data_IF_128649048407
#
_entry.id   IF_128649048407
#
_cell.length_a   1.000
_cell.length_b   1.000
_cell.length_c   1.000
_cell.angle_alpha   90.00
_cell.angle_beta   90.00
_cell.angle_gamma   90.00
#
_symmetry.space_group_name_H-M   'P 1'
#
loop_
_entity.id
_entity.type
_entity.pdbx_description
1 polymer ?
#
# COMPACT_ATOMS: atom_id res chain seq x y z
N UNK A 1 17.99 -7.14 19.99
CA UNK A 1 18.59 -5.74 20.81
C UNK A 1 19.60 -4.82 20.48
N UNK A 2 19.19 -3.92 20.42
CA UNK A 2 20.09 -3.16 19.77
C UNK A 2 21.24 -2.22 20.38
N UNK A 3 22.19 -1.67 19.76
CA UNK A 3 23.22 -1.36 20.95
C UNK A 3 23.07 0.33 21.36
N UNK A 4 24.04 0.50 22.12
CA UNK A 4 23.90 2.27 22.86
C UNK A 4 23.67 3.21 21.56
N UNK A 5 24.70 2.81 20.91
CA UNK A 5 25.20 3.91 19.96
C UNK A 5 24.09 4.23 18.93
N UNK A 6 22.81 3.30 18.63
CA UNK A 6 21.89 2.92 17.53
C UNK A 6 20.94 3.90 18.66
N UNK A 7 20.32 3.24 19.59
CA UNK A 7 19.23 3.90 20.07
C UNK A 7 19.54 5.47 20.51
N UNK A 8 20.85 5.77 21.14
CA UNK A 8 21.34 7.27 20.56
C UNK A 8 20.85 8.52 19.27
N UNK A 9 21.04 7.60 18.34
CA UNK A 9 21.15 7.87 17.31
C UNK A 9 19.60 8.15 16.39
N UNK A 10 18.63 6.75 17.19
CA UNK A 10 17.43 7.36 17.13
C UNK A 10 16.32 8.32 17.99
N UNK A 11 17.55 8.21 18.94
CA UNK A 11 16.39 10.22 19.76
C UNK A 11 17.05 11.20 19.60
N UNK A 12 18.07 11.13 18.59
CA UNK A 12 18.46 12.35 17.51
C UNK A 12 17.90 12.23 16.24
N UNK A 13 16.62 11.42 16.07
CA UNK A 13 16.22 11.40 14.74
C UNK A 13 17.57 10.98 13.30
N UNK A 14 18.51 10.55 13.52
CA UNK A 14 19.51 9.86 12.88
C UNK A 14 19.26 8.18 12.34
N UNK A 15 18.13 8.22 12.07
CA UNK A 15 17.91 6.84 11.63
C UNK A 15 18.08 6.67 9.89
N UNK A 16 17.95 7.53 9.40
CA UNK A 16 18.60 7.13 7.79
C UNK A 16 20.06 8.42 7.76
N UNK A 17 20.68 7.13 7.08
CA UNK A 17 22.05 7.83 6.31
C UNK A 17 21.75 8.69 5.20
N UNK A 18 22.59 9.98 5.54
CA UNK A 18 22.63 11.37 4.14
C UNK A 18 23.59 10.52 2.69
N UNK A 19 22.73 10.40 1.72
CA UNK A 19 22.56 9.97 0.46
C UNK A 19 23.05 11.00 -0.76
N UNK A 20 23.40 11.07 -1.96
CA UNK A 20 22.88 11.75 -2.77
C UNK A 20 22.95 11.00 -3.79
N UNK A 21 22.45 11.73 -4.99
CA UNK A 21 21.49 11.22 -6.41
C UNK A 21 22.55 10.19 -7.22
N UNK A 22 22.16 9.64 -7.91
CA UNK A 22 23.17 8.25 -8.08
C UNK A 22 22.63 7.85 -9.70
N UNK A 23 23.66 8.04 -10.78
CA UNK A 23 22.94 7.60 -12.03
C UNK A 23 22.44 6.18 -12.01
N UNK A 24 21.17 5.52 -12.26
CA UNK A 24 20.99 3.92 -12.28
C UNK A 24 21.77 3.30 -13.60
N UNK A 25 22.78 2.19 -12.90
CA UNK A 25 23.63 1.13 -13.46
C UNK A 25 23.21 -0.02 -13.05
N UNK A 26 23.97 -0.91 -13.35
CA UNK A 26 23.81 -2.27 -12.66
C UNK A 26 24.30 -2.09 -11.49
N UNK A 27 25.07 -1.89 -10.68
CA UNK A 27 25.74 -1.19 -8.98
C UNK A 27 24.48 -1.18 -8.25
N UNK A 28 24.07 0.13 -8.93
CA UNK A 28 22.89 1.20 -7.86
C UNK A 28 21.69 0.27 -8.12
N UNK A 29 21.39 -0.25 -9.10
CA UNK A 29 20.36 -0.64 -9.61
C UNK A 29 19.55 -2.02 -8.57
N UNK A 30 21.11 -2.96 -8.28
CA UNK A 30 20.89 -3.91 -7.26
C UNK A 30 20.74 -3.48 -5.88
N UNK A 31 21.16 -2.95 -5.88
CA UNK A 31 20.66 -2.00 -3.95
C UNK A 31 19.17 -1.15 -4.05
N UNK A 32 18.40 -0.63 -5.29
CA UNK A 32 17.55 -0.19 -4.96
C UNK A 32 16.36 -1.00 -4.50
N UNK A 33 15.22 -0.65 -4.37
CA UNK A 33 13.95 -0.97 -4.64
C UNK A 33 13.63 -2.19 -6.12
N UNK A 34 13.57 -2.59 -6.02
CA UNK A 34 12.93 -3.40 -7.45
C UNK A 34 11.94 -3.29 -7.71
N UNK A 35 10.84 -2.59 -7.00
CA UNK A 35 9.57 -2.11 -7.83
C UNK A 35 9.70 -0.51 -7.98
N UNK A 36 10.38 0.34 -7.59
CA UNK A 36 10.65 1.77 -7.36
C UNK A 36 11.54 1.53 -8.67
N UNK A 37 12.48 0.78 -9.33
CA UNK A 37 13.13 0.54 -10.34
C UNK A 37 12.04 0.62 -11.04
N UNK A 38 11.74 -1.16 -11.32
CA UNK A 38 10.41 -1.22 -12.85
C UNK A 38 9.52 -0.29 -12.85
N UNK A 39 9.33 0.58 -11.53
CA UNK A 39 8.23 1.84 -11.75
C UNK A 39 8.85 3.27 -12.83
N UNK A 40 10.17 3.17 -11.93
CA UNK A 40 10.52 4.47 -13.00
C UNK A 40 11.34 4.43 -14.32
N UNK A 41 11.90 2.83 -14.28
CA UNK A 41 12.30 2.81 -15.67
C UNK A 41 11.19 2.53 -16.88
N UNK A 42 9.52 2.28 -16.46
CA UNK A 42 8.51 2.06 -17.04
C UNK A 42 8.25 3.55 -17.51
N UNK A 43 8.45 4.48 -16.46
CA UNK A 43 7.92 6.19 -16.84
C UNK A 43 8.98 6.53 -17.82
N UNK A 44 10.24 6.25 -17.24
CA UNK A 44 11.43 7.04 -18.21
C UNK A 44 11.18 6.37 -19.41
N UNK A 45 11.05 4.98 -20.23
CA UNK A 45 10.67 4.64 -21.14
C UNK A 45 9.68 4.86 -22.35
N UNK A 46 8.58 5.53 -21.11
CA UNK A 46 7.46 5.75 -21.83
C UNK A 46 7.68 7.46 -21.64
N UNK A 47 7.58 8.39 -21.33
CA UNK A 47 8.23 9.27 -20.98
C UNK A 47 9.17 10.11 -22.20
N UNK A 48 10.38 9.62 -22.11
CA UNK A 48 11.83 9.58 -22.70
C UNK A 48 12.15 11.01 -21.62
N UNK A 49 12.33 10.62 -20.36
CA UNK A 49 12.55 11.79 -19.37
C UNK A 49 13.29 11.10 -18.34
N UNK A 50 14.59 12.29 -17.97
CA UNK A 50 14.71 11.26 -16.32
C UNK A 50 13.87 11.09 -15.45
N UNK A 51 13.81 10.25 -14.87
CA UNK A 51 13.13 9.99 -13.59
C UNK A 51 13.82 9.48 -12.17
N UNK A 52 13.56 10.92 -11.04
CA UNK A 52 14.78 10.72 -10.04
C UNK A 52 13.46 10.04 -9.04
N UNK A 53 14.33 8.70 -8.04
CA UNK A 53 13.43 7.72 -7.43
C UNK A 53 14.08 8.69 -6.23
N UNK A 54 13.48 8.50 -5.02
CA UNK A 54 13.74 8.42 -3.42
C UNK A 54 13.12 7.40 -2.74
N UNK A 55 14.34 6.44 -2.35
CA UNK A 55 13.84 5.25 -1.63
C UNK A 55 13.64 5.48 -0.49
N UNK A 56 12.78 5.54 0.44
CA UNK A 56 12.57 5.89 1.77
C UNK A 56 11.64 5.01 2.33
N UNK A 57 12.16 3.69 2.69
CA UNK A 57 11.24 2.60 3.28
C UNK A 57 11.83 2.09 4.43
N UNK A 58 11.21 1.39 5.26
CA UNK A 58 11.41 0.68 6.72
C UNK A 58 10.71 -0.69 6.91
N UNK A 59 10.99 -1.74 6.24
CA UNK A 59 10.31 -3.18 6.50
C UNK A 59 9.84 -3.13 7.74
N UNK A 60 8.34 -3.65 7.83
CA UNK A 60 8.09 -4.19 9.45
C UNK A 60 7.25 -2.47 9.81
N UNK A 61 7.50 -1.54 9.30
CA UNK A 61 7.19 0.00 10.16
C UNK A 61 5.28 0.01 9.81
N UNK A 62 4.83 0.33 10.70
CA UNK A 62 3.90 0.76 10.95
C UNK A 62 3.13 2.14 10.03
N UNK A 63 1.90 2.19 9.54
CA UNK A 63 1.01 3.20 8.38
C UNK A 63 1.72 4.59 9.42
N UNK A 64 0.93 4.57 10.63
CA UNK A 64 1.03 5.79 11.89
C UNK A 64 2.89 5.94 11.82
N UNK A 65 3.55 5.62 12.02
CA UNK A 65 4.84 5.90 12.02
C UNK A 65 4.89 7.14 10.57
N UNK A 66 4.55 7.19 9.83
CA UNK A 66 4.86 8.19 8.60
C UNK A 66 3.95 8.70 8.69
N UNK A 67 3.02 9.10 9.56
CA UNK A 67 2.01 10.47 9.67
C UNK A 67 2.60 11.74 10.36
N UNK A 68 2.20 12.62 10.02
CA UNK A 68 3.23 14.01 10.84
C UNK A 68 2.43 13.92 12.09
N UNK A 69 3.07 14.65 13.25
CA UNK A 69 2.31 14.39 14.62
C UNK A 69 1.34 15.52 14.60
N UNK A 70 1.20 16.74 13.97
CA UNK A 70 -0.20 17.41 14.46
C UNK A 70 -1.42 16.60 13.64
N UNK A 71 -1.36 16.03 12.45
CA UNK A 71 -2.52 15.09 12.32
C UNK A 71 -2.48 14.04 12.93
N UNK A 72 -1.86 13.38 13.53
CA UNK A 72 -2.75 12.50 14.46
C UNK A 72 -2.72 13.38 15.66
N UNK A 73 -2.35 13.85 16.57
CA UNK A 73 -2.45 15.11 17.87
C UNK A 73 -4.16 15.28 17.38
N UNK A 74 -4.61 15.65 16.18
CA UNK A 74 -5.74 16.31 16.07
C UNK A 74 -6.96 14.98 15.75
N UNK A 75 -6.55 13.94 14.88
CA UNK A 75 -7.18 13.12 14.48
C UNK A 75 -7.47 11.69 14.66
N UNK A 76 -6.29 11.30 15.47
CA UNK A 76 -6.20 10.31 16.32
C UNK A 76 -4.94 10.26 17.39
N UNK A 77 -5.55 10.99 18.14
CA UNK A 77 -4.77 11.32 19.64
C UNK A 77 -4.81 9.98 20.32
N UNK A 78 -5.76 9.20 19.82
CA UNK A 78 -5.38 7.78 20.93
C UNK A 78 -4.45 6.87 20.35
N UNK A 79 -3.37 6.62 18.95
CA UNK A 79 -2.56 6.09 18.75
C UNK A 79 -1.35 6.37 19.41
N UNK A 80 -0.83 7.77 19.79
CA UNK A 80 0.14 8.30 20.24
C UNK A 80 0.11 8.01 21.17
N UNK A 81 -1.34 7.47 22.64
CA UNK A 81 -0.64 7.27 24.08
C UNK A 81 -0.24 5.82 24.18
N UNK A 82 1.11 5.98 25.23
CA UNK A 82 1.38 4.97 25.63
C UNK A 82 1.38 3.60 24.21
N UNK A 83 2.14 3.95 23.26
CA UNK A 83 2.34 3.38 21.97
C UNK A 83 2.53 1.51 22.33
N UNK A 84 3.63 1.55 22.92
CA UNK A 84 4.19 -0.02 23.25
C UNK A 84 3.37 -0.60 23.58
N UNK A 85 2.56 0.01 24.53
CA UNK A 85 1.02 -0.83 24.85
C UNK A 85 -0.38 -0.80 24.82
N UNK A 86 -0.29 0.10 23.14
CA UNK A 86 -1.59 -0.01 22.79
C UNK A 86 -2.17 -0.58 21.18
N UNK A 87 -3.45 -0.99 21.76
CA UNK A 87 -3.69 -2.45 21.06
C UNK A 87 -3.79 -1.92 19.32
N UNK A 88 -4.29 -0.63 19.03
CA UNK A 88 -4.59 0.26 17.73
C UNK A 88 -3.08 -0.21 17.16
N UNK A 89 -1.97 -0.72 18.19
CA UNK A 89 -0.85 -1.35 17.01
C UNK A 89 -0.72 -2.41 17.06
N UNK A 90 -0.29 -3.58 16.09
CA UNK A 90 -0.26 -4.77 16.15
C UNK A 90 1.04 -5.10 17.35
N UNK A 91 0.08 -6.29 17.57
CA UNK A 91 1.17 -7.04 18.88
C UNK A 91 2.75 -7.15 18.42
N UNK A 92 2.67 -7.82 17.96
CA UNK A 92 4.14 -8.27 16.81
C UNK A 92 5.00 -6.98 17.25
N UNK A 93 4.49 -5.81 16.41
CA UNK A 93 5.57 -4.37 15.95
C UNK A 93 5.55 -4.03 17.52
N UNK A 94 4.77 -3.88 18.23
CA UNK A 94 4.66 -3.60 19.64
C UNK A 94 6.15 -4.24 20.37
N UNK A 95 5.87 -5.67 20.64
CA UNK A 95 7.29 -6.54 20.68
C UNK A 95 8.56 -6.32 20.36
N UNK A 96 8.27 -6.24 19.21
CA UNK A 96 9.73 -5.78 18.20
C UNK A 96 10.34 -5.22 18.83
N UNK A 97 9.22 -3.72 18.69
CA UNK A 97 10.13 -2.68 19.45
C UNK A 97 10.43 -2.36 20.49
N UNK A 98 9.69 -3.31 21.80
CA UNK A 98 10.16 -3.38 23.09
C UNK A 98 11.39 -4.13 23.29
N UNK A 99 11.50 -5.37 22.35
CA UNK A 99 12.57 -5.98 22.45
C UNK A 99 13.87 -5.50 21.80
N UNK A 100 14.13 -4.35 20.83
CA UNK A 100 15.35 -2.96 19.90
C UNK A 100 15.50 -2.50 21.35
N UNK A 101 14.95 -1.97 22.20
CA UNK A 101 14.47 -0.76 23.13
C UNK A 101 15.50 -1.16 24.17
N UNK A 102 15.33 -2.58 24.49
CA UNK A 102 15.20 -2.95 26.37
C UNK A 102 16.42 -2.93 26.28
N UNK A 103 18.02 -2.40 26.22
CA UNK A 103 19.06 -2.09 26.57
C UNK A 103 18.50 -0.77 27.16
N UNK A 104 17.64 0.58 26.70
CA UNK A 104 17.55 1.67 26.97
C UNK A 104 17.34 1.81 28.20
N UNK A 105 18.14 2.62 29.14
CA UNK A 105 17.84 3.40 30.35
C UNK A 105 16.69 4.38 30.26
N UNK A 106 16.42 5.13 28.95
CA UNK A 106 15.65 6.17 28.32
C UNK A 106 14.07 6.03 28.31
N UNK A 107 13.66 6.54 29.38
CA UNK A 107 12.18 5.95 29.31
C UNK A 107 11.65 6.60 28.16
N UNK A 108 12.19 7.24 27.70
CA UNK A 108 11.48 8.24 25.79
C UNK A 108 12.03 7.67 24.93
N UNK A 109 12.84 6.28 24.73
CA UNK A 109 13.42 6.24 24.01
C UNK A 109 12.66 5.89 22.78
N UNK A 110 13.35 6.36 21.38
CA UNK A 110 12.51 6.51 20.35
C UNK A 110 13.33 5.40 19.14
N UNK A 111 12.19 4.69 18.32
CA UNK A 111 11.72 3.63 18.02
C UNK A 111 11.58 4.17 16.46
N UNK A 112 11.79 3.62 15.51
CA UNK A 112 11.30 3.65 13.73
C UNK A 112 9.85 3.22 13.66
N UNK A 113 9.01 2.25 13.97
CA UNK A 113 7.56 1.69 14.58
C UNK A 113 7.07 2.51 15.66
N UNK A 114 7.57 3.76 16.41
CA UNK A 114 6.90 4.88 16.89
C UNK A 114 6.08 5.61 15.93
N UNK A 115 4.76 5.93 16.41
CA UNK A 115 4.25 6.96 15.44
C UNK A 115 4.48 8.18 15.39
N UNK A 116 4.80 8.29 14.15
CA UNK A 116 5.56 9.93 13.60
C UNK A 116 6.82 9.92 13.39
N UNK A 117 7.44 8.90 13.46
CA UNK A 117 8.98 8.59 13.44
C UNK A 117 10.05 8.68 12.36
N UNK A 118 9.20 7.90 11.71
CA UNK A 118 9.58 7.55 10.62
C UNK A 118 9.55 9.32 9.54
N UNK A 119 7.94 9.54 9.63
CA UNK A 119 7.86 11.06 9.33
C UNK A 119 8.55 11.75 9.48
N UNK A 120 9.07 12.13 11.04
CA UNK A 120 9.90 13.27 11.69
C UNK A 120 11.25 13.21 10.56
N UNK A 121 11.97 11.47 11.03
CA UNK A 121 12.89 11.45 10.62
C UNK A 121 12.99 11.49 9.02
N UNK A 122 12.33 10.87 8.00
CA UNK A 122 12.44 10.75 6.70
C UNK A 122 11.81 11.68 5.93
N UNK A 123 10.42 11.66 6.00
CA UNK A 123 9.31 12.24 5.04
C UNK A 123 9.79 14.02 5.31
N UNK A 124 9.71 14.47 6.66
CA UNK A 124 10.24 15.91 7.16
C UNK A 124 10.98 16.84 6.28
N UNK A 125 12.20 15.98 6.47
CA UNK A 125 13.63 16.96 5.64
C UNK A 125 13.42 16.85 4.23
N UNK A 126 12.43 16.43 3.64
CA UNK A 126 12.00 16.46 1.91
C UNK A 126 10.73 17.15 1.66
N UNK A 127 10.14 17.87 2.64
CA UNK A 127 8.89 18.13 2.19
C UNK A 127 9.05 19.81 1.72
N UNK A 128 10.13 20.15 1.11
CA UNK A 128 10.79 21.05 0.53
C UNK A 128 11.32 20.60 -1.24
N UNK A 129 11.15 19.89 -1.31
CA UNK A 129 11.60 19.16 -1.97
C UNK A 129 10.67 18.36 -3.04
N UNK A 130 10.76 19.65 -4.45
CA UNK A 130 9.54 18.77 -5.63
C UNK A 130 9.30 17.73 -5.81
N UNK A 131 8.75 16.83 -5.39
CA UNK A 131 8.01 14.99 -5.90
C UNK A 131 6.34 15.55 -6.88
N UNK A 132 6.98 14.68 -8.13
CA UNK A 132 5.40 14.56 -8.65
C UNK A 132 4.55 13.27 -8.17
N UNK A 133 4.64 12.62 -7.52
CA UNK A 133 4.13 11.65 -6.51
C UNK A 133 4.64 11.00 -5.87
N UNK A 134 3.52 9.91 -5.07
CA UNK A 134 4.15 9.10 -4.03
C UNK A 134 3.58 7.16 -4.68
N UNK A 135 4.79 6.83 -4.70
CA UNK A 135 4.16 4.85 -4.82
C UNK A 135 4.37 4.51 -2.93
N UNK A 136 3.71 3.84 -2.52
CA UNK A 136 3.44 3.00 -1.18
C UNK A 136 3.05 1.82 -1.34
N UNK A 137 4.07 0.78 -0.71
CA UNK A 137 3.97 -0.35 -0.78
C UNK A 137 4.29 -0.98 0.69
N UNK A 138 3.25 -0.89 1.72
CA UNK A 138 3.24 -1.22 2.75
C UNK A 138 1.78 -2.10 3.64
N UNK A 139 1.39 -1.93 4.88
CA UNK A 139 -0.02 -3.24 4.79
C UNK A 139 0.06 -4.30 6.22
N UNK A 140 1.37 -4.54 6.25
CA UNK A 140 1.45 -5.69 7.00
C UNK A 140 1.23 -5.70 8.54
N UNK A 141 1.67 -4.26 8.84
CA UNK A 141 1.54 -4.12 10.24
C UNK A 141 0.70 -3.67 10.67
N UNK A 142 -0.58 -3.33 9.93
CA UNK A 142 -2.05 -2.99 10.05
C UNK A 142 -2.74 -3.81 9.77
N UNK A 143 -3.03 -5.18 9.02
CA UNK A 143 -3.51 -5.89 8.70
C UNK A 143 -4.23 -6.52 9.99
N UNK A 144 -4.05 -6.26 11.15
CA UNK A 144 -5.01 -6.81 11.84
C UNK A 144 -6.41 -5.93 12.60
N UNK A 145 -6.34 -4.46 12.10
CA UNK A 145 -7.42 -3.95 12.17
C UNK A 145 -7.63 -2.89 10.97
N UNK A 146 -8.68 -3.06 10.12
CA UNK A 146 -9.27 -2.84 9.08
C UNK A 146 -9.15 -1.52 9.21
N UNK A 147 -10.36 -0.96 10.06
CA UNK A 147 -11.16 0.24 10.50
C UNK A 147 -10.24 1.17 10.83
N UNK A 148 -8.71 0.99 11.24
CA UNK A 148 -7.98 1.84 11.91
C UNK A 148 -7.10 2.08 10.68
N UNK A 149 -6.76 0.82 9.56
CA UNK A 149 -5.75 0.88 8.89
C UNK A 149 -6.38 1.82 7.68
N UNK A 150 -7.96 2.16 7.33
CA UNK A 150 -8.79 3.09 6.49
C UNK A 150 -8.51 4.21 7.00
N UNK A 151 -8.62 4.43 8.23
CA UNK A 151 -8.53 5.82 8.76
C UNK A 151 -6.90 6.42 8.91
N UNK A 152 -5.92 5.49 9.37
CA UNK A 152 -4.52 5.94 9.22
C UNK A 152 -4.08 6.21 7.80
N UNK A 153 -4.68 5.27 6.26
CA UNK A 153 -4.29 5.19 5.29
C UNK A 153 -4.42 7.26 4.78
N UNK A 154 -5.89 7.58 5.02
CA UNK A 154 -6.47 8.33 4.99
C UNK A 154 -5.65 9.56 5.12
N UNK A 155 -5.47 9.78 6.62
CA UNK A 155 -4.38 10.58 7.32
C UNK A 155 -3.25 10.38 6.87
N UNK A 156 -2.73 9.05 6.47
CA UNK A 156 -1.26 9.44 5.30
C UNK A 156 -1.03 10.04 4.23
N UNK A 157 -2.45 10.12 3.97
CA UNK A 157 -2.39 10.75 2.33
C UNK A 157 -2.65 12.24 2.17
N UNK A 158 -3.12 12.84 3.57
CA UNK A 158 -3.56 14.24 4.08
C UNK A 158 -2.49 14.69 4.68
N UNK A 159 -1.71 14.23 5.43
CA UNK A 159 -0.75 14.68 5.99
C UNK A 159 0.10 15.09 4.87
N UNK A 160 0.56 13.75 4.13
CA UNK A 160 1.93 14.64 3.50
C UNK A 160 1.34 15.71 2.46
N UNK A 161 0.29 15.60 1.54
CA UNK A 161 -0.71 16.85 0.53
C UNK A 161 -0.51 18.31 1.66
N UNK A 162 -0.87 17.70 2.57
CA UNK A 162 -0.99 19.01 3.80
C UNK A 162 0.66 19.65 3.84
N UNK A 163 1.38 18.96 3.72
CA UNK A 163 2.90 19.23 4.10
C UNK A 163 3.42 19.76 2.78
N UNK A 164 3.52 19.64 1.45
CA UNK A 164 3.46 19.12 0.46
C UNK A 164 2.61 20.93 -0.46
N UNK A 165 1.75 21.15 0.16
CA UNK A 165 0.30 21.71 -0.32
C UNK A 165 0.28 21.53 -1.88
N UNK A 166 0.35 20.53 -2.27
CA UNK A 166 -0.01 20.16 -3.09
C UNK A 166 -0.95 18.68 -3.32
N UNK A 167 -1.75 18.46 -4.10
CA UNK A 167 -2.58 17.09 -4.03
C UNK A 167 -1.62 16.21 -5.08
N UNK A 168 -1.06 15.50 -4.42
CA UNK A 168 0.32 14.37 -4.70
C UNK A 168 -0.83 13.64 -4.92
N UNK A 169 -0.55 12.40 -6.33
CA UNK A 169 -0.97 11.27 -6.81
C UNK A 169 -0.35 10.40 -5.56
N UNK A 170 -1.19 9.15 -5.35
CA UNK A 170 -0.68 8.31 -4.40
C UNK A 170 -1.32 7.17 -5.12
N UNK A 171 0.14 6.52 -5.15
CA UNK A 171 -0.05 5.23 -5.78
C UNK A 171 0.02 4.11 -5.40
N UNK A 172 -0.44 3.05 -4.97
CA UNK A 172 -0.56 2.01 -3.90
C UNK A 172 -0.81 0.66 -4.00
N UNK A 173 -0.04 -0.41 -3.74
CA UNK A 173 -0.05 -1.60 -3.78
C UNK A 173 -0.99 -2.30 -2.69
N UNK A 174 -1.86 -2.84 -3.11
CA UNK A 174 -2.57 -3.94 -2.69
C UNK A 174 -1.91 -5.24 -2.35
N UNK A 175 -1.85 -5.50 -1.11
CA UNK A 175 -0.96 -7.00 -0.46
C UNK A 175 -1.45 -7.85 -1.25
N UNK A 176 -0.42 -8.81 -1.52
CA UNK A 176 -0.31 -9.95 -1.84
C UNK A 176 -1.21 -11.06 -1.47
N UNK A 177 -1.32 -12.34 -1.85
CA UNK A 177 -1.89 -13.65 -1.01
C UNK A 177 -1.15 -13.80 -0.28
N UNK A 178 -1.45 -14.18 0.88
CA UNK A 178 -1.04 -14.80 1.78
C UNK A 178 -2.06 -15.42 2.74
N UNK A 179 -1.73 -16.96 3.04
CA UNK A 179 -3.22 -17.36 4.18
C UNK A 179 -3.19 -17.04 5.45
N UNK A 180 -3.86 -16.05 5.45
CA UNK A 180 -3.93 -15.42 6.92
C UNK A 180 -5.38 -14.60 6.78
N UNK A 181 -5.88 -14.94 8.09
CA UNK A 181 -7.53 -14.80 8.46
C UNK A 181 -8.14 -13.57 7.82
N UNK A 182 -7.43 -12.64 8.40
CA UNK A 182 -7.63 -11.09 8.14
C UNK A 182 -7.33 -10.41 7.01
N UNK A 183 -6.76 -11.53 5.91
CA UNK A 183 -5.63 -11.01 4.65
C UNK A 183 -6.68 -10.52 3.20
N UNK A 184 -7.62 -11.36 3.41
CA UNK A 184 -9.17 -10.91 2.15
C UNK A 184 -9.74 -9.76 2.95
N UNK A 185 -9.87 -10.08 3.55
CA UNK A 185 -11.01 -8.59 4.64
C UNK A 185 -10.02 -7.75 4.12
N UNK A 186 -8.46 -7.54 4.83
CA UNK A 186 -7.76 -6.69 4.64
C UNK A 186 -7.72 -6.02 3.15
N UNK A 187 -7.31 -6.78 2.00
CA UNK A 187 -7.19 -6.30 0.61
C UNK A 187 -8.26 -5.76 0.64
N UNK A 188 -9.37 -5.95 0.69
CA UNK A 188 -10.80 -5.68 0.43
C UNK A 188 -10.87 -4.32 0.45
N UNK A 189 -10.40 -3.76 2.15
CA UNK A 189 -10.06 -2.91 2.74
C UNK A 189 -9.26 -1.74 1.64
N UNK A 190 -8.31 -2.20 1.51
CA UNK A 190 -7.07 -1.55 0.26
C UNK A 190 -7.83 -0.98 -0.83
N UNK A 191 -8.83 -1.75 -1.38
CA UNK A 191 -9.45 -1.84 -2.65
C UNK A 191 -10.69 -0.11 -2.73
N UNK A 192 -11.24 -0.45 -1.45
CA UNK A 192 -12.12 0.43 -0.92
C UNK A 192 -11.86 1.71 -0.42
N UNK A 193 -10.15 1.75 -0.94
CA UNK A 193 -9.72 3.42 -0.32
C UNK A 193 -9.18 3.53 -1.74
N UNK A 194 -9.49 3.60 -3.02
CA UNK A 194 -9.59 4.15 -3.60
C UNK A 194 -11.27 5.22 -4.08
N UNK A 195 -11.75 4.44 -3.71
CA UNK A 195 -13.14 5.27 -3.59
C UNK A 195 -13.15 6.47 -2.86
N UNK A 196 -12.55 6.11 -1.34
CA UNK A 196 -12.31 7.39 -0.36
C UNK A 196 -11.14 8.63 -0.81
N UNK A 197 -10.18 7.82 -1.17
CA UNK A 197 -8.96 8.98 -1.28
C UNK A 197 -8.46 9.05 -2.55
N UNK A 198 -9.20 10.74 -2.94
CA UNK A 198 -9.02 11.47 -4.23
C UNK A 198 -7.47 10.87 -5.19
N UNK A 199 -7.63 11.13 -6.56
CA UNK A 199 -6.50 11.00 -7.33
C UNK A 199 -4.87 10.01 -6.55
N UNK A 200 -5.92 8.51 -6.65
CA UNK A 200 -5.31 7.19 -6.24
C UNK A 200 -5.33 6.87 -7.45
N UNK A 201 -4.48 5.43 -6.93
CA UNK A 201 -4.84 4.39 -7.83
C UNK A 201 -3.76 2.98 -6.95
N UNK A 202 -4.68 1.92 -7.20
CA UNK A 202 -4.09 0.38 -6.51
C UNK A 202 -3.45 -0.13 -7.94
N UNK A 203 -2.22 -0.95 -7.02
CA UNK A 203 -1.72 -2.00 -8.13
C UNK A 203 -1.96 -3.36 -7.26
N UNK A 204 -2.85 -4.44 -7.91
CA UNK A 204 -2.76 -5.41 -7.71
C UNK A 204 -1.61 -5.86 -7.48
N UNK A 205 -1.47 -7.31 -6.40
CA UNK A 205 -0.48 -8.11 -6.03
C UNK A 205 -0.53 -9.50 -5.88
N UNK A 206 -1.99 -10.15 -5.90
CA UNK A 206 -2.02 -11.70 -5.73
C UNK A 206 -2.31 -12.18 -6.51
N UNK A 207 -2.16 -12.00 -7.59
CA UNK A 207 -1.43 -13.04 -8.57
C UNK A 207 0.21 -13.24 -8.82
N UNK A 208 0.34 -12.47 -7.85
CA UNK A 208 2.24 -12.36 -8.03
C UNK A 208 2.79 -13.08 -6.27
N UNK A 209 1.79 -12.80 -5.42
CA UNK A 209 2.12 -13.58 -4.07
C UNK A 209 2.11 -15.17 -3.68
N UNK A 210 2.74 -15.27 -3.12
CA UNK A 210 2.62 -16.88 -2.00
C UNK A 210 1.34 -17.01 -1.11
N UNK A 211 1.30 -18.07 -0.68
CA UNK A 211 0.21 -18.67 0.22
C UNK A 211 0.85 -18.18 1.88
N UNK A 212 2.40 -18.66 1.67
CA UNK A 212 3.54 -18.39 2.93
C UNK A 212 4.26 -17.46 2.74
N UNK A 213 4.45 -16.59 2.07
CA UNK A 213 5.45 -15.58 2.05
C UNK A 213 4.49 -14.30 1.92
N UNK A 214 5.24 -13.13 2.59
CA UNK A 214 4.54 -12.18 2.49
C UNK A 214 5.16 -11.11 1.17
N UNK A 215 6.40 -11.74 0.67
CA UNK A 215 7.34 -10.87 0.30
C UNK A 215 7.23 -11.80 -1.09
N UNK A 216 6.33 -10.85 -2.36
CA UNK A 216 6.28 -11.26 -3.72
C UNK A 216 7.40 -11.79 -4.21
N UNK A 217 7.81 -12.61 -5.19
CA UNK A 217 9.08 -12.21 -5.70
C UNK A 217 9.22 -11.37 -7.10
N UNK A 218 7.90 -11.39 -7.58
CA UNK A 218 7.44 -10.75 -9.08
C UNK A 218 7.51 -9.66 -8.98
N UNK A 219 8.90 -8.49 -8.53
CA UNK A 219 8.71 -7.04 -8.55
C UNK A 219 8.67 -6.22 -9.57
N UNK A 220 8.84 -6.91 -10.71
CA UNK A 220 8.57 -5.78 -11.52
C UNK A 220 7.22 -5.79 -11.99
N UNK A 221 6.78 -6.29 -12.35
CA UNK A 221 5.51 -6.49 -12.23
C UNK A 221 4.15 -5.63 -11.63
N UNK A 222 4.78 -5.54 -10.24
CA UNK A 222 4.25 -4.77 -9.20
C UNK A 222 4.36 -3.14 -9.69
N UNK A 223 6.03 -3.13 -9.91
CA UNK A 223 6.34 -1.70 -9.97
C UNK A 223 6.06 -1.27 -11.30
N UNK A 224 5.73 -1.87 -12.41
CA UNK A 224 5.06 -1.58 -13.94
C UNK A 224 3.30 -1.30 -13.76
N UNK A 225 2.87 -2.02 -12.71
CA UNK A 225 1.70 -1.79 -12.68
C UNK A 225 1.18 -0.74 -12.11
N UNK A 226 1.89 0.13 -10.53
CA UNK A 226 2.33 1.19 -10.47
C UNK A 226 2.42 2.39 -11.15
N UNK A 227 3.49 2.06 -12.36
CA UNK A 227 3.51 2.89 -13.42
C UNK A 227 2.74 3.10 -14.30
N UNK A 228 1.97 2.47 -14.41
CA UNK A 228 0.82 2.40 -15.70
C UNK A 228 -0.45 3.46 -14.91
N UNK A 229 -0.87 3.61 -13.71
CA UNK A 229 -1.24 4.07 -12.88
C UNK A 229 -0.97 5.53 -13.13
N UNK A 230 0.61 5.86 -12.68
CA UNK A 230 0.99 7.26 -12.95
C UNK A 230 0.94 7.45 -14.32
N UNK A 231 1.40 6.89 -15.18
CA UNK A 231 1.16 7.23 -16.98
C UNK A 231 0.24 8.03 -17.13
N UNK A 232 -1.23 6.80 -16.92
CA UNK A 232 -2.87 7.49 -17.33
C UNK A 232 -2.75 8.45 -16.44
N UNK A 233 -2.93 8.80 -14.79
CA UNK A 233 -3.81 9.84 -14.19
C UNK A 233 -2.69 10.79 -13.99
N UNK A 234 -1.11 10.53 -14.15
CA UNK A 234 -0.60 11.71 -13.58
C UNK A 234 -0.15 12.26 -15.24
N UNK A 235 0.09 11.83 -16.09
CA UNK A 235 1.01 12.03 -17.59
C UNK A 235 -0.31 12.15 -18.27
N UNK A 236 -1.39 11.92 -17.81
CA UNK A 236 -2.96 11.58 -18.89
C UNK A 236 -2.27 10.57 -20.82
N UNK A 237 -1.36 9.50 -20.49
CA UNK A 237 -1.01 8.82 -21.68
C UNK A 237 -2.67 8.22 -21.74
N UNK A 238 -2.88 7.66 -22.79
CA UNK A 238 -3.69 6.63 -23.46
C UNK A 238 -3.19 5.19 -22.95
N UNK A 239 -2.99 4.70 -22.05
CA UNK A 239 -2.86 3.58 -21.27
C UNK A 239 -4.04 2.98 -19.85
N UNK A 240 -4.08 1.91 -20.42
CA UNK A 240 -5.13 1.61 -19.43
C UNK A 240 -4.61 0.76 -18.14
N UNK A 241 -4.48 1.64 -17.10
CA UNK A 241 -3.76 1.96 -16.04
C UNK A 241 -4.37 0.57 -14.46
N UNK A 242 -5.42 -0.13 -15.10
CA UNK A 242 -5.58 -1.65 -14.26
C UNK A 242 -6.10 -2.85 -15.02
N UNK A 243 -6.21 -3.81 -14.86
CA UNK A 243 -7.29 -4.63 -15.11
C UNK A 243 -8.48 -4.15 -14.35
N UNK A 244 -9.61 -5.09 -14.74
CA UNK A 244 -10.89 -4.99 -14.31
C UNK A 244 -10.89 -4.82 -13.03
N UNK A 245 -11.51 -3.18 -12.58
CA UNK A 245 -11.79 -3.21 -11.23
C UNK A 245 -13.70 -3.06 -10.96
N UNK A 246 -13.64 -3.49 -10.03
CA UNK A 246 -15.46 -3.65 -9.56
C UNK A 246 -16.13 -2.22 -9.88
N UNK A 247 -16.97 -2.18 -10.59
CA UNK A 247 -17.68 -0.92 -10.45
C UNK A 247 -18.96 -0.55 -9.71
N UNK A 248 -19.83 -1.85 -9.80
CA UNK A 248 -21.10 -1.83 -9.11
C UNK A 248 -21.22 -3.46 -9.72
N UNK A 249 -22.70 -3.44 -8.40
CA UNK A 249 -23.21 -4.84 -9.23
C UNK A 249 -25.04 -4.27 -9.23
N UNK A 250 -25.73 -5.10 -10.18
CA UNK A 250 -27.03 -4.98 -10.35
C UNK A 250 -27.58 -6.46 -9.60
N UNK A 251 -28.61 -6.87 -9.28
CA UNK A 251 -29.62 -8.03 -9.21
C UNK A 251 -30.84 -8.23 -10.12
N UNK A 252 -30.80 -9.36 -10.53
CA UNK A 252 -31.61 -9.29 -11.97
C UNK A 252 -31.88 -10.94 -11.86
N UNK A 253 -33.33 -11.80 -11.86
CA UNK A 253 -33.47 -12.84 -12.61
C UNK A 253 -32.92 -13.98 -11.60
N UNK A 254 -32.89 -13.69 -10.42
CA UNK A 254 -31.78 -14.80 -9.51
C UNK A 254 -30.01 -14.80 -9.87
N UNK A 255 -29.67 -13.78 -10.69
CA UNK A 255 -28.67 -13.47 -10.65
C UNK A 255 -28.04 -12.24 -10.60
N UNK A 256 -26.47 -11.59 -9.95
CA UNK A 256 -25.64 -10.85 -9.72
C UNK A 256 -25.07 -10.46 -11.19
N UNK A 257 -25.06 -9.31 -11.58
CA UNK A 257 -24.32 -8.50 -12.96
C UNK A 257 -23.32 -7.93 -12.18
N UNK A 258 -22.46 -7.91 -12.11
CA UNK A 258 -21.14 -7.47 -11.77
C UNK A 258 -20.31 -6.91 -13.18
N UNK A 259 -20.36 -5.36 -12.80
CA UNK A 259 -19.36 -4.59 -13.96
C UNK A 259 -18.12 -3.65 -13.74
N UNK A 260 -17.37 -4.11 -14.36
CA UNK A 260 -16.32 -3.30 -13.94
C UNK A 260 -15.65 -2.51 -15.37
N UNK A 261 -15.23 -1.39 -14.54
CA UNK A 261 -13.52 -0.37 -15.19
C UNK A 261 -12.76 -1.05 -15.71
N UNK A 262 -12.53 -0.97 -16.79
CA UNK A 262 -10.97 -1.37 -17.46
C UNK A 262 -11.26 -3.41 -17.43
N UNK A 263 -12.31 -3.41 -17.84
CA UNK A 263 -13.25 -4.79 -18.54
C UNK A 263 -12.40 -5.11 -20.15
N UNK A 264 -12.59 -4.04 -20.79
CA UNK A 264 -12.21 -4.17 -22.32
C UNK A 264 -11.15 -5.60 -22.07
N UNK A 265 -11.28 -6.90 -22.89
CA UNK A 265 -10.80 -8.00 -23.11
C UNK A 265 -10.82 -9.01 -22.12
N UNK A 266 -11.26 -8.89 -20.74
CA UNK A 266 -11.26 -9.67 -19.79
C UNK A 266 -11.54 -11.15 -20.51
N UNK A 267 -10.29 -11.99 -19.68
CA UNK A 267 -10.50 -13.25 -19.91
C UNK A 267 -10.02 -13.93 -18.65
N UNK A 268 -10.46 -15.56 -18.31
CA UNK A 268 -9.47 -15.85 -17.51
C UNK A 268 -8.05 -16.59 -18.14
N UNK A 269 -6.92 -16.24 -17.22
CA UNK A 269 -5.48 -16.77 -17.65
C UNK A 269 -5.30 -17.87 -18.06
N UNK A 270 -5.88 -18.71 -17.80
CA UNK A 270 -5.77 -19.88 -18.26
C UNK A 270 -6.83 -20.79 -19.05
N UNK A 271 -7.98 -19.72 -19.45
CA UNK A 271 -8.76 -20.47 -20.51
C UNK A 271 -10.31 -21.17 -20.01
N UNK A 272 -10.00 -21.04 -18.63
CA UNK A 272 -10.82 -21.96 -17.94
C UNK A 272 -12.65 -21.44 -17.38
N UNK A 273 -13.33 -21.93 -17.26
CA UNK A 273 -14.13 -21.38 -16.58
C UNK A 273 -14.04 -19.84 -15.03
N UNK A 274 -14.28 -19.05 -14.80
CA UNK A 274 -14.14 -18.37 -13.45
C UNK A 274 -14.62 -19.00 -12.72
N UNK A 275 -13.64 -19.07 -11.79
CA UNK A 275 -13.17 -19.78 -10.43
C UNK A 275 -13.28 -18.84 -9.11
N UNK A 276 -13.77 -19.02 -7.99
CA UNK A 276 -13.65 -18.54 -6.90
C UNK A 276 -14.72 -17.25 -6.44
N UNK A 277 -16.11 -17.57 -7.11
CA UNK A 277 -17.01 -16.60 -6.97
C UNK A 277 -18.02 -17.44 -6.22
N UNK A 278 -18.81 -16.41 -5.23
CA UNK A 278 -19.55 -17.15 -4.07
C UNK A 278 -20.74 -15.50 -4.22
N UNK A 279 -22.13 -16.15 -3.87
CA UNK A 279 -23.41 -15.56 -4.44
C UNK A 279 -23.74 -16.07 -2.49
N UNK A 280 -25.00 -14.75 -2.11
CA UNK A 280 -25.26 -14.98 -1.05
C UNK A 280 -26.94 -14.52 -1.33
N UNK A 281 -27.37 -15.44 -0.89
CA UNK A 281 -29.05 -14.92 -0.33
C UNK A 281 -29.60 -13.84 0.55
N UNK A 282 -30.35 -13.50 0.53
CA UNK A 282 -30.65 -12.59 2.04
C UNK A 282 -30.21 -12.53 3.40
N UNK A 283 -30.09 -14.27 3.41
CA UNK A 283 -29.78 -14.21 4.69
C UNK A 283 -27.99 -14.26 5.10
N UNK A 284 -27.29 -13.53 3.87
CA UNK A 284 -26.07 -13.68 3.71
C UNK A 284 -25.00 -14.51 3.82
N UNK A 285 -25.61 -15.77 3.90
CA UNK A 285 -24.44 -17.32 3.60
C UNK A 285 -23.89 -17.30 2.75
N UNK A 286 -22.81 -17.06 2.57
CA UNK A 286 -22.15 -16.72 0.94
C UNK A 286 -22.21 -18.52 0.68
N UNK A 287 -22.41 -18.76 -0.68
CA UNK A 287 -21.87 -20.33 -1.20
C UNK A 287 -21.66 -20.23 -2.85
N UNK A 288 -20.77 -21.18 -3.35
CA UNK A 288 -20.17 -21.42 -4.57
C UNK A 288 -21.10 -20.78 -5.21
N UNK A 289 -20.44 -20.17 -6.47
CA UNK A 289 -21.74 -19.97 -7.49
C UNK A 289 -20.91 -19.43 -9.05
N UNK A 290 -21.39 -19.98 -9.57
CA UNK A 290 -21.30 -20.07 -11.25
C UNK A 290 -21.20 -18.73 -12.12
N UNK A 291 -19.83 -18.27 -12.49
CA UNK A 291 -19.32 -16.91 -13.41
C UNK A 291 -19.30 -17.04 -14.44
N UNK A 292 -19.68 -16.12 -15.45
CA UNK A 292 -19.30 -16.22 -16.27
C UNK A 292 -19.15 -14.59 -17.39
N UNK A 293 -18.14 -14.39 -17.93
CA UNK A 293 -18.25 -13.15 -18.69
C UNK A 293 -19.25 -13.07 -20.17
N UNK A 294 -20.22 -12.31 -19.53
CA UNK A 294 -21.05 -12.09 -20.74
C UNK A 294 -20.77 -10.93 -21.83
N UNK A 295 -20.35 -9.64 -21.11
CA UNK A 295 -19.93 -8.58 -22.45
C UNK A 295 -18.27 -8.33 -21.71
N UNK A 296 -17.67 -7.55 -22.28
CA UNK A 296 -16.49 -6.38 -22.14
C UNK A 296 -16.50 -6.14 -20.53
N UNK A 297 -17.39 -5.64 -19.94
CA UNK A 297 -17.55 -5.13 -18.93
C UNK A 297 -18.16 -6.02 -17.83
N UNK A 298 -18.48 -7.13 -18.01
CA UNK A 298 -19.86 -7.58 -16.92
C UNK A 298 -19.23 -8.95 -17.08
N UNK A 299 -19.72 -9.59 -15.85
CA UNK A 299 -19.92 -10.77 -15.31
C UNK A 299 -21.25 -11.05 -14.81
N UNK A 300 -21.43 -12.12 -15.25
CA UNK A 300 -23.21 -12.75 -14.65
C UNK A 300 -22.12 -13.28 -13.34
N UNK A 301 -22.44 -13.43 -12.33
CA UNK A 301 -23.08 -14.52 -11.31
C UNK A 301 -24.11 -15.11 -10.45
N UNK A 302 -24.17 -16.63 -10.46
CA UNK A 302 -25.51 -17.30 -10.35
C UNK A 302 -25.05 -18.36 -9.39
N UNK A 303 -26.43 -18.70 -8.74
CA UNK A 303 -26.48 -20.31 -8.16
C UNK A 303 -27.09 -20.83 -8.88
N UNK A 304 -27.10 -22.27 -8.49
CA UNK A 304 -27.90 -23.16 -9.59
C UNK A 304 -29.16 -23.64 -8.53
#
# INVERSE_FOLDING_TARGET
>A
EWETSVLDSLNRLEYYKETQWQECNEQTADRFSAVAFAFGQMLSDSLQVPIGLILNAVGGSPTEAWIDRKTLEFDFPDILTNWLQNDFIQDWVRQRAFLNIKKSSNKLQRHPYEPCYLYEAGIRPLKQFPIKGIIWYQGESNAHNMEGHEKLFRLLTESWRNNWQEELPFYYVQLSSIDRPSWTWFRNSQRKLMDIIPNSGMAVSSDKGDSLDVHPRYKREIGERLARWALNKTYQQNIIPSGPLFRTVTFKNGAAYVTFDYGAGMHTSDNNPIRTFEIAEYDGLFTPAQAEIIDNQTIKVSNK
#
